data_IF_462443442988
#
_entry.id   IF_462443442988
#
_cell.length_a   1.000
_cell.length_b   1.000
_cell.length_c   1.000
_cell.angle_alpha   90.00
_cell.angle_beta   90.00
_cell.angle_gamma   90.00
#
_symmetry.space_group_name_H-M   'P 1'
#
loop_
_entity.id
_entity.type
_entity.pdbx_description
1 polymer ?
#
# COMPACT_ATOMS: atom_id res chain seq x y z
N UNK A 1 25.80 -12.54 -55.66
CA UNK A 1 25.66 -12.03 -54.97
C UNK A 1 24.61 -12.76 -53.62
N UNK A 2 24.49 -12.07 -52.51
CA UNK A 2 23.86 -12.73 -51.49
C UNK A 2 22.97 -11.70 -50.91
N UNK A 3 21.71 -12.33 -50.82
CA UNK A 3 20.70 -12.05 -50.04
C UNK A 3 20.56 -12.33 -48.32
N UNK A 4 21.29 -11.47 -48.03
CA UNK A 4 21.18 -11.11 -46.38
C UNK A 4 19.69 -11.22 -45.41
N UNK A 5 18.79 -12.30 -45.29
CA UNK A 5 17.70 -12.36 -44.76
C UNK A 5 18.03 -11.85 -43.38
N UNK A 6 17.60 -10.30 -42.90
CA UNK A 6 17.46 -10.06 -41.96
C UNK A 6 16.29 -10.32 -40.74
N UNK A 7 16.58 -11.33 -39.75
CA UNK A 7 15.06 -11.37 -39.14
C UNK A 7 14.58 -10.51 -38.50
N UNK A 8 13.51 -10.05 -38.86
CA UNK A 8 12.54 -9.28 -37.88
C UNK A 8 12.58 -9.49 -36.37
N UNK A 9 13.23 -8.89 -35.40
CA UNK A 9 13.11 -8.70 -34.01
C UNK A 9 11.67 -8.32 -33.49
N UNK A 10 10.82 -8.91 -33.98
CA UNK A 10 9.38 -8.75 -33.35
C UNK A 10 9.13 -8.84 -32.04
N UNK A 11 9.80 -8.08 -31.17
CA UNK A 11 9.63 -7.68 -29.41
C UNK A 11 8.79 -6.73 -29.64
N UNK A 12 7.78 -7.21 -29.89
CA UNK A 12 6.44 -6.11 -29.84
C UNK A 12 6.68 -5.38 -28.50
N UNK A 13 6.82 -4.88 -27.90
CA UNK A 13 6.25 -3.65 -26.44
C UNK A 13 5.11 -4.38 -25.67
N UNK A 14 5.23 -5.38 -25.05
CA UNK A 14 3.96 -6.04 -24.41
C UNK A 14 3.21 -5.03 -23.83
N UNK A 15 2.33 -4.19 -24.08
CA UNK A 15 1.55 -3.18 -22.97
C UNK A 15 0.35 -4.23 -21.65
N UNK A 16 1.38 -4.20 -20.87
CA UNK A 16 0.54 -4.47 -19.72
C UNK A 16 -0.48 -4.21 -19.20
N UNK A 17 -1.89 -4.20 -19.40
CA UNK A 17 -2.99 -3.21 -19.28
C UNK A 17 -3.78 -4.28 -17.89
N UNK A 18 -4.08 -3.51 -16.91
CA UNK A 18 -4.80 -4.24 -15.42
C UNK A 18 -5.61 -4.03 -15.40
N UNK A 19 -6.37 -4.94 -15.65
CA UNK A 19 -8.31 -5.02 -15.91
C UNK A 19 -8.79 -4.03 -14.61
N UNK A 20 -9.85 -3.41 -15.05
CA UNK A 20 -10.30 -2.68 -14.42
C UNK A 20 -11.11 -3.37 -12.74
N UNK A 21 -11.07 -4.57 -12.68
CA UNK A 21 -11.61 -5.23 -11.18
C UNK A 21 -10.49 -5.84 -10.79
N UNK A 22 -9.07 -5.67 -11.25
CA UNK A 22 -7.66 -5.82 -9.97
C UNK A 22 -7.20 -4.47 -9.43
N UNK A 23 -8.06 -3.23 -10.57
CA UNK A 23 -7.40 -2.26 -9.89
C UNK A 23 -8.32 -1.59 -8.66
N UNK A 24 -9.82 -1.91 -8.82
CA UNK A 24 -10.55 -2.10 -7.97
C UNK A 24 -10.34 -2.68 -6.72
N UNK A 25 -10.28 -3.86 -6.64
CA UNK A 25 -9.50 -4.98 -5.65
C UNK A 25 -8.28 -4.05 -4.86
N UNK A 26 -7.16 -4.07 -5.59
CA UNK A 26 -6.51 -3.33 -4.96
C UNK A 26 -6.64 -2.31 -4.46
N UNK A 27 -7.07 -1.44 -5.34
CA UNK A 27 -7.49 0.19 -4.19
C UNK A 27 -8.13 0.21 -2.74
N UNK A 28 -9.22 -1.05 -3.39
CA UNK A 28 -10.51 -1.40 -1.77
C UNK A 28 -9.43 -2.32 -0.53
N UNK A 29 -8.53 -3.21 -1.07
CA UNK A 29 -7.55 -3.60 -0.11
C UNK A 29 -6.81 -2.41 0.58
N UNK A 30 -5.98 -1.67 -0.39
CA UNK A 30 -5.04 -0.34 0.23
C UNK A 30 -5.82 0.23 1.12
N UNK A 31 -7.16 0.99 0.46
CA UNK A 31 -8.06 1.82 1.62
C UNK A 31 -8.34 0.91 3.06
N UNK A 32 -8.84 -0.57 3.18
CA UNK A 32 -8.94 -0.79 4.17
C UNK A 32 -7.68 -0.84 4.79
N UNK A 33 -6.76 -1.20 4.33
CA UNK A 33 -5.37 -1.38 5.06
C UNK A 33 -4.97 -0.05 6.21
N UNK A 34 -5.42 1.31 5.12
CA UNK A 34 -5.10 2.58 5.28
C UNK A 34 -5.63 2.70 6.69
N UNK A 35 -7.28 2.22 6.65
CA UNK A 35 -7.98 2.45 8.03
C UNK A 35 -7.65 1.30 8.87
N UNK A 36 -7.08 0.34 8.55
CA UNK A 36 -7.00 -0.92 9.83
C UNK A 36 -5.59 0.26 10.18
N UNK A 37 -4.64 0.51 10.01
CA UNK A 37 -3.56 1.27 10.34
C UNK A 37 -3.39 2.62 11.20
N UNK A 38 -4.60 3.32 10.48
CA UNK A 38 -5.16 4.58 11.44
C UNK A 38 -6.23 4.41 12.68
N UNK A 39 -6.72 3.06 12.30
CA UNK A 39 -7.96 2.74 13.42
C UNK A 39 -6.76 2.50 14.76
N UNK A 40 -6.32 1.65 14.49
CA UNK A 40 -4.88 1.37 15.47
C UNK A 40 -4.06 2.09 16.36
N UNK A 41 -3.69 3.28 15.16
CA UNK A 41 -2.85 4.30 15.77
C UNK A 41 -4.20 4.98 16.92
N UNK A 42 -4.98 4.95 16.46
CA UNK A 42 -6.15 6.01 17.36
C UNK A 42 -6.37 4.76 18.45
N UNK A 43 -6.47 3.75 18.86
CA UNK A 43 -6.31 3.10 19.87
C UNK A 43 -8.23 1.98 19.33
N UNK A 44 -8.76 2.12 18.33
CA UNK A 44 -9.78 1.57 18.25
C UNK A 44 -9.86 0.01 17.76
N UNK A 45 -8.19 -0.63 17.57
CA UNK A 45 -8.64 -2.02 17.57
C UNK A 45 -7.29 -2.48 18.62
N UNK A 46 -6.53 -3.01 19.00
CA UNK A 46 -5.70 -3.73 19.51
C UNK A 46 -5.14 -4.98 19.42
N UNK A 47 -4.14 -5.08 18.58
CA UNK A 47 -3.43 -6.59 18.02
C UNK A 47 -3.06 -7.56 19.31
N UNK A 48 -2.90 -6.75 20.19
CA UNK A 48 -2.24 -7.66 21.37
C UNK A 48 -3.54 -7.55 22.36
N UNK A 49 -4.39 -7.55 22.01
CA UNK A 49 -5.88 -7.96 22.71
C UNK A 49 -6.39 -6.56 23.60
N UNK A 50 -6.22 -6.70 24.80
CA UNK A 50 -6.08 -5.59 25.69
C UNK A 50 -4.87 -4.63 25.89
N UNK A 51 -3.83 -4.82 25.59
CA UNK A 51 -2.75 -4.23 25.47
C UNK A 51 -2.75 -3.30 24.68
N UNK A 52 -1.86 -1.79 25.06
CA UNK A 52 -1.52 -0.56 24.15
C UNK A 52 -0.69 0.07 24.41
N UNK A 53 0.42 -0.70 25.05
CA UNK A 53 1.38 -0.02 25.04
C UNK A 53 2.30 0.67 23.79
N UNK A 54 1.57 -0.26 22.29
CA UNK A 54 1.80 0.69 21.37
C UNK A 54 1.43 1.72 20.77
N UNK A 55 0.21 1.70 20.90
CA UNK A 55 -0.80 2.67 21.29
C UNK A 55 -0.15 4.27 21.96
N UNK A 56 -0.01 3.75 23.22
CA UNK A 56 0.62 4.94 24.09
C UNK A 56 2.12 5.41 23.45
N UNK A 57 2.70 4.87 22.86
CA UNK A 57 3.95 5.06 22.53
C UNK A 57 3.66 5.38 21.18
N UNK A 58 3.30 5.41 20.78
CA UNK A 58 3.12 6.50 19.08
C UNK A 58 2.48 7.73 19.54
N UNK A 59 1.16 7.46 20.69
CA UNK A 59 0.47 8.97 21.01
C UNK A 59 1.45 9.30 21.91
N UNK A 60 2.04 9.25 22.69
CA UNK A 60 3.34 10.01 23.17
C UNK A 60 4.31 10.92 22.55
N UNK A 61 5.19 9.64 21.44
CA UNK A 61 5.93 10.63 19.59
C UNK A 61 4.98 11.72 19.40
N UNK A 62 3.73 11.39 18.91
CA UNK A 62 3.10 12.55 18.48
C UNK A 62 3.12 13.57 19.64
N UNK A 63 2.86 13.79 20.66
CA UNK A 63 2.89 14.37 21.68
C UNK A 63 4.22 15.31 21.70
N UNK A 64 5.59 14.56 21.41
CA UNK A 64 7.00 14.98 21.13
C UNK A 64 7.32 15.63 20.04
N UNK A 65 6.47 15.44 19.11
CA UNK A 65 6.80 16.26 17.97
C UNK A 65 5.65 17.31 17.86
N UNK A 66 4.81 17.84 18.80
CA UNK A 66 4.10 18.75 18.79
C UNK A 66 2.82 18.72 18.70
N UNK A 67 2.41 17.68 17.99
CA UNK A 67 0.96 17.65 17.44
C UNK A 67 -0.22 17.93 18.17
N UNK A 68 -0.91 18.60 18.15
CA UNK A 68 -1.87 18.23 19.69
C UNK A 68 -3.02 17.28 19.14
N UNK A 69 -3.81 16.61 20.54
CA UNK A 69 -4.64 15.69 20.58
C UNK A 69 -5.91 16.10 21.23
N UNK A 70 -6.72 15.69 20.97
CA UNK A 70 -8.33 15.82 21.77
C UNK A 70 -8.51 14.94 23.54
#
# INVERSE_FOLDING_TARGET
MATSYAPRSGLGAASLSIPTPVWLIGTTVLALLAIYFIGVDQGAVSIFGSDMHVHEFVHDGRHFLGFPCH
#
